data_IF_421967225744
#
_entry.id   IF_421967225744
#
_cell.length_a   1.000
_cell.length_b   1.000
_cell.length_c   1.000
_cell.angle_alpha   90.00
_cell.angle_beta   90.00
_cell.angle_gamma   90.00
#
_symmetry.space_group_name_H-M   'P 1'
#
loop_
_entity.id
_entity.type
_entity.pdbx_description
1 polymer ?
#
# COMPACT_ATOMS: atom_id res chain seq x y z
N UNK A 1 13.35 23.22 21.97
CA UNK A 1 12.01 23.99 21.24
C UNK A 1 12.25 24.11 20.06
N UNK A 2 11.77 23.16 19.12
CA UNK A 2 12.25 23.01 17.59
C UNK A 2 10.84 23.75 16.96
N UNK A 3 10.47 24.75 16.40
CA UNK A 3 9.88 25.16 15.17
C UNK A 3 9.79 24.20 13.96
N UNK A 4 8.63 23.96 14.02
CA UNK A 4 7.71 23.07 13.11
C UNK A 4 7.35 24.28 12.02
N UNK A 5 7.68 23.85 10.50
CA UNK A 5 7.39 25.31 9.70
C UNK A 5 6.21 24.52 8.76
N UNK A 6 4.82 25.02 9.03
CA UNK A 6 3.75 25.18 8.44
C UNK A 6 3.59 24.60 7.06
N UNK A 7 4.06 24.00 6.82
CA UNK A 7 3.35 23.51 5.36
C UNK A 7 2.33 23.33 5.11
N UNK A 8 1.55 24.40 4.29
CA UNK A 8 0.34 24.63 4.08
C UNK A 8 0.06 23.56 3.21
N UNK A 9 -0.64 22.88 3.56
CA UNK A 9 -1.64 21.21 2.42
C UNK A 9 -2.23 22.13 1.40
N UNK A 10 -2.43 23.28 0.68
CA UNK A 10 -2.49 23.41 -0.57
C UNK A 10 -1.88 23.56 -1.35
N UNK A 11 -0.79 23.27 -1.20
CA UNK A 11 0.38 23.56 -2.50
C UNK A 11 0.93 21.85 -2.90
N UNK A 12 0.27 20.65 -2.20
CA UNK A 12 0.96 19.04 -2.34
C UNK A 12 -0.06 19.13 -3.49
N UNK A 13 -1.52 19.66 -3.70
CA UNK A 13 -2.66 19.03 -4.54
C UNK A 13 -2.06 19.66 -5.75
N UNK A 14 -1.17 20.13 -6.48
CA UNK A 14 -0.16 20.16 -8.06
C UNK A 14 0.33 19.53 -8.47
N UNK A 15 0.45 18.50 -8.12
CA UNK A 15 0.98 17.10 -8.80
C UNK A 15 0.55 15.74 -9.06
N UNK A 16 -0.88 16.07 -9.38
CA UNK A 16 -1.29 15.16 -9.56
C UNK A 16 -1.44 15.17 -11.07
N UNK A 17 -0.86 14.21 -11.88
CA UNK A 17 -0.83 14.05 -13.50
C UNK A 17 -1.82 13.02 -13.77
N UNK A 18 -2.64 13.37 -14.68
CA UNK A 18 -4.32 13.19 -15.44
C UNK A 18 -3.17 11.64 -15.82
N UNK A 19 -4.22 10.08 -15.99
CA UNK A 19 -3.98 9.45 -16.06
C UNK A 19 -3.31 9.39 -17.19
N UNK A 20 -4.09 9.71 -18.12
CA UNK A 20 -4.18 9.93 -19.91
C UNK A 20 -2.56 10.55 -20.44
N UNK A 21 -2.23 11.21 -19.28
CA UNK A 21 -0.62 11.45 -19.72
C UNK A 21 0.29 10.61 -19.53
N UNK A 22 0.42 9.43 -19.06
CA UNK A 22 1.47 8.06 -18.47
C UNK A 22 1.75 7.53 -19.93
N UNK A 23 3.36 7.34 -20.12
CA UNK A 23 3.67 6.78 -21.36
C UNK A 23 3.30 5.79 -20.92
N UNK A 24 3.35 4.73 -22.37
CA UNK A 24 2.62 2.96 -22.43
C UNK A 24 4.21 2.33 -22.02
N UNK A 25 3.73 1.62 -21.16
CA UNK A 25 4.47 0.66 -20.34
C UNK A 25 5.10 0.15 -21.87
N UNK A 26 6.33 -0.21 -21.50
CA UNK A 26 7.22 -1.45 -22.40
C UNK A 26 6.39 -2.81 -22.19
N UNK A 27 6.33 -3.40 -23.15
CA UNK A 27 5.71 -5.07 -23.34
C UNK A 27 7.19 -5.81 -23.41
N UNK A 28 7.43 -6.58 -22.49
CA UNK A 28 8.30 -7.20 -22.63
C UNK A 28 7.60 -8.89 -22.72
N UNK A 29 8.66 -9.67 -23.63
CA UNK A 29 7.72 -10.20 -24.20
C UNK A 29 7.61 -11.79 -23.27
N UNK A 30 6.91 -12.50 -23.99
CA UNK A 30 6.11 -13.79 -23.18
C UNK A 30 7.47 -14.68 -23.23
N UNK A 31 6.99 -15.56 -22.05
CA UNK A 31 7.32 -17.17 -22.03
C UNK A 31 7.15 -17.41 -20.72
N UNK A 32 6.32 -17.98 -20.12
CA UNK A 32 5.50 -19.00 -18.38
C UNK A 32 4.57 -18.34 -18.36
N UNK A 33 3.96 -19.12 -18.17
CA UNK A 33 2.10 -18.79 -17.81
C UNK A 33 2.61 -18.90 -15.71
N UNK A 34 2.93 -18.50 -15.34
CA UNK A 34 2.47 -18.52 -13.99
C UNK A 34 1.41 -18.05 -13.63
N UNK A 35 0.39 -18.81 -13.17
CA UNK A 35 -1.48 -18.70 -13.00
C UNK A 35 -0.92 -18.06 -11.70
N UNK A 36 -0.13 -17.52 -11.28
CA UNK A 36 -0.26 -16.33 -9.94
C UNK A 36 -0.29 -14.66 -11.13
N UNK A 37 -1.02 -14.29 -10.12
CA UNK A 37 -2.14 -12.87 -10.36
C UNK A 37 -0.97 -11.71 -9.99
N UNK A 38 -0.95 -10.61 -10.22
CA UNK A 38 0.59 -10.06 -9.89
C UNK A 38 -0.23 -9.14 -8.94
N UNK A 39 1.08 -8.36 -8.18
CA UNK A 39 0.54 -7.59 -7.08
C UNK A 39 -0.19 -6.45 -7.72
N UNK A 40 -0.24 -5.81 -8.69
CA UNK A 40 -0.84 -5.04 -9.50
C UNK A 40 -2.45 -5.40 -9.77
N UNK A 41 -2.36 -6.40 -10.23
CA UNK A 41 -3.68 -6.88 -10.24
C UNK A 41 -4.55 -6.95 -8.39
N UNK A 42 -4.39 -7.53 -7.34
CA UNK A 42 -4.87 -7.58 -6.12
C UNK A 42 -5.02 -6.59 -5.29
N UNK A 43 -4.25 -5.31 -6.07
CA UNK A 43 -4.44 -3.91 -5.47
C UNK A 43 -5.42 -3.43 -6.52
N UNK A 44 -5.61 -3.54 -7.77
CA UNK A 44 -6.27 -2.74 -8.16
C UNK A 44 -7.74 -2.90 -8.28
N UNK A 45 -7.90 -4.37 -8.18
CA UNK A 45 -8.83 -4.87 -7.56
C UNK A 45 -9.53 -4.98 -5.88
N UNK A 46 -8.87 -4.91 -4.86
CA UNK A 46 -8.98 -3.93 -3.45
C UNK A 46 -8.94 -2.71 -3.66
N UNK A 47 -9.02 -1.95 -4.20
CA UNK A 47 -8.65 -0.58 -4.67
C UNK A 47 -10.28 -0.36 -5.20
N UNK A 48 -10.27 -0.68 -6.14
CA UNK A 48 -11.83 -0.91 -6.57
C UNK A 48 -13.25 -1.27 -5.61
N UNK A 49 -12.85 -2.16 -4.76
CA UNK A 49 -14.12 -2.69 -3.60
C UNK A 49 -13.54 -1.37 -2.51
N UNK A 50 -12.87 -0.71 -2.34
CA UNK A 50 -12.68 0.24 -1.09
C UNK A 50 -12.99 1.54 -1.73
N UNK A 51 -12.82 2.08 -2.69
CA UNK A 51 -13.26 3.53 -3.42
C UNK A 51 -11.77 3.99 -3.05
N UNK A 52 -10.61 3.19 -2.99
CA UNK A 52 -9.63 4.06 -3.08
C UNK A 52 -8.50 4.04 -4.20
N UNK A 53 -7.62 5.20 -4.00
CA UNK A 53 -6.44 5.62 -4.90
C UNK A 53 -5.05 4.82 -5.01
N UNK A 54 -4.87 4.28 -5.75
CA UNK A 54 -3.84 3.57 -6.03
C UNK A 54 -2.35 4.33 -6.34
N UNK A 55 -1.08 3.90 -5.94
CA UNK A 55 0.08 3.79 -6.51
C UNK A 55 0.85 4.98 -5.84
N UNK A 56 0.25 5.63 -4.47
CA UNK A 56 0.46 7.42 -4.26
C UNK A 56 1.96 7.13 -3.68
N UNK A 57 2.75 8.44 -3.77
CA UNK A 57 4.12 8.49 -3.72
C UNK A 57 3.97 9.47 -2.54
N UNK A 58 4.90 9.17 -1.24
CA UNK A 58 4.90 10.24 -0.09
C UNK A 58 6.39 10.48 0.21
N UNK A 59 7.18 11.36 0.69
CA UNK A 59 8.72 11.35 0.98
C UNK A 59 9.42 10.31 2.12
N UNK A 60 9.52 9.51 1.66
CA UNK A 60 10.43 8.23 2.18
C UNK A 60 9.42 6.83 2.09
N UNK A 61 8.40 6.91 0.87
CA UNK A 61 7.28 5.84 0.67
C UNK A 61 6.60 5.59 -0.18
N UNK A 62 6.09 4.76 -0.32
CA UNK A 62 4.94 4.54 -1.65
C UNK A 62 3.64 3.68 -0.96
N UNK A 63 2.00 4.19 -0.81
CA UNK A 63 1.10 3.56 -0.82
C UNK A 63 0.36 3.10 -1.68
N UNK A 64 0.23 1.94 -1.77
CA UNK A 64 -0.35 1.01 -2.45
C UNK A 64 -1.77 1.48 -2.74
N UNK A 65 -2.40 1.63 -1.06
CA UNK A 65 -3.96 2.21 -1.76
C UNK A 65 -4.30 3.27 -0.66
N UNK A 66 -5.07 4.36 -0.89
CA UNK A 66 -4.93 5.30 -0.19
C UNK A 66 -6.70 5.25 0.14
N UNK A 67 -7.31 5.52 1.04
CA UNK A 67 -9.21 5.31 1.22
C UNK A 67 -9.15 7.11 2.09
N UNK A 68 -9.74 7.30 2.47
CA UNK A 68 -10.58 8.63 3.25
C UNK A 68 -9.95 8.47 4.71
N UNK A 69 -9.90 7.07 5.09
CA UNK A 69 -9.60 6.64 6.55
C UNK A 69 -8.49 5.26 6.55
N UNK A 70 -8.29 4.83 5.85
CA UNK A 70 -6.80 3.34 5.15
C UNK A 70 -5.71 3.58 4.69
N UNK A 71 -4.88 3.51 5.50
CA UNK A 71 -3.67 3.03 4.28
C UNK A 71 -3.63 1.66 4.32
N UNK A 72 -3.60 1.40 2.79
CA UNK A 72 -3.53 -0.26 2.73
C UNK A 72 -2.19 -0.33 1.93
N UNK A 73 -1.33 -1.67 2.38
CA UNK A 73 0.06 -2.02 1.53
C UNK A 73 -0.19 -3.39 1.36
N UNK A 74 -0.48 -3.68 -0.31
CA UNK A 74 -1.23 -4.66 -0.77
C UNK A 74 0.79 -5.87 -0.75
N UNK A 75 0.29 -6.60 0.13
CA UNK A 75 1.65 -7.53 -0.57
C UNK A 75 1.92 -9.32 -0.12
N UNK A 76 3.03 -9.84 -1.29
CA UNK A 76 2.77 -11.12 -1.25
C UNK A 76 2.83 -11.90 0.43
N UNK A 77 2.72 -12.77 0.91
CA UNK A 77 2.58 -13.25 2.33
C UNK A 77 3.64 -13.51 2.80
N UNK A 78 4.77 -13.65 2.27
CA UNK A 78 6.19 -14.08 2.53
C UNK A 78 6.91 -12.87 2.93
N UNK A 79 6.60 -11.64 2.72
CA UNK A 79 6.66 -10.38 2.07
C UNK A 79 6.44 -8.80 3.47
N UNK A 80 5.39 -10.00 4.30
CA UNK A 80 4.75 -8.88 5.41
C UNK A 80 5.22 -7.54 6.50
N UNK A 81 6.83 -8.52 5.96
CA UNK A 81 7.14 -7.74 7.51
C UNK A 81 8.25 -6.33 5.96
N UNK A 82 8.27 -6.16 5.14
CA UNK A 82 8.35 -5.07 4.18
C UNK A 82 7.56 -4.17 3.86
N UNK A 83 6.13 -4.81 4.34
CA UNK A 83 4.92 -3.81 4.04
C UNK A 83 4.74 -3.00 5.19
N UNK A 84 5.19 -3.68 6.46
CA UNK A 84 5.07 -3.48 7.75
C UNK A 84 6.03 -1.94 7.88
N UNK A 85 7.14 -2.59 7.81
CA UNK A 85 7.88 -1.25 7.86
C UNK A 85 7.85 0.34 6.64
N UNK A 86 7.04 -0.13 5.43
CA UNK A 86 6.51 0.94 4.73
C UNK A 86 5.46 1.73 5.40
N UNK A 87 4.42 0.79 6.04
CA UNK A 87 3.29 1.55 6.45
C UNK A 87 4.12 2.54 7.52
N UNK A 88 4.84 1.96 8.55
CA UNK A 88 5.16 2.53 9.66
C UNK A 88 5.44 3.88 8.89
N UNK A 89 6.67 3.99 8.02
CA UNK A 89 6.96 5.25 7.38
C UNK A 89 5.99 6.47 6.91
N UNK A 90 4.72 5.52 6.13
CA UNK A 90 3.71 6.59 5.36
C UNK A 90 2.88 6.85 6.85
N UNK A 91 2.90 6.52 8.04
CA UNK A 91 2.26 6.96 8.77
C UNK A 91 2.36 8.14 9.06
N UNK A 92 3.13 8.74 9.40
CA UNK A 92 3.99 10.27 9.51
C UNK A 92 3.02 10.91 8.47
N UNK A 93 2.69 10.85 7.45
CA UNK A 93 1.67 11.46 6.40
C UNK A 93 0.62 11.78 6.64
N UNK A 94 -0.39 10.93 7.56
CA UNK A 94 -1.58 9.99 7.24
C UNK A 94 -1.77 9.63 8.96
N UNK A 95 -1.73 10.23 10.08
CA UNK A 95 -1.27 10.20 11.49
C UNK A 95 -2.42 9.38 11.95
N UNK A 96 -3.82 10.09 11.71
CA UNK A 96 -5.65 9.40 11.75
C UNK A 96 -5.72 7.89 10.94
N UNK A 97 -4.94 7.63 9.72
CA UNK A 97 -5.77 6.85 8.88
C UNK A 97 -5.00 5.65 10.00
N UNK A 98 -6.45 4.46 9.97
CA UNK A 98 -5.55 2.81 10.15
C UNK A 98 -5.01 2.11 9.36
N UNK A 99 -3.92 1.69 9.86
CA UNK A 99 -3.12 0.97 8.50
C UNK A 99 -2.98 -0.46 8.67
N UNK A 100 -3.82 -1.03 7.01
CA UNK A 100 -3.88 -2.57 6.81
C UNK A 100 -2.73 -2.74 5.79
N UNK A 101 -2.52 -4.53 6.47
CA UNK A 101 -1.75 -4.87 5.44
C UNK A 101 -2.48 -6.31 4.50
N UNK A 102 -2.48 -6.37 3.34
CA UNK A 102 -3.69 -7.30 2.54
C UNK A 102 -2.54 -7.97 2.11
N UNK A 103 -2.62 -9.35 2.37
CA UNK A 103 -1.97 -10.29 2.13
C UNK A 103 -2.35 -10.95 0.83
N UNK A 104 -1.79 -11.41 -0.26
CA UNK A 104 -1.73 -13.16 -1.23
C UNK A 104 -0.83 -13.98 -1.43
N UNK A 105 -1.39 -14.68 -2.01
CA UNK A 105 -0.14 -15.90 -2.29
C UNK A 105 -0.54 -16.85 -1.02
N UNK A 106 0.43 -17.72 -0.99
CA UNK A 106 0.30 -19.03 0.00
C UNK A 106 0.88 -18.15 1.75
N UNK A 107 -0.07 -18.30 2.19
CA UNK A 107 -0.21 -17.63 3.78
C UNK A 107 0.85 -18.35 4.56
N UNK A 108 1.72 -17.27 5.50
CA UNK A 108 2.49 -18.05 6.47
C UNK A 108 1.96 -19.07 7.29
N UNK A 109 2.29 -20.00 7.71
CA UNK A 109 1.78 -21.13 8.75
C UNK A 109 1.85 -20.45 9.73
N UNK A 110 2.03 -19.38 10.09
CA UNK A 110 2.15 -19.22 11.47
C UNK A 110 1.27 -17.53 10.90
N UNK A 111 0.06 -17.57 10.68
CA UNK A 111 -0.89 -16.39 10.41
C UNK A 111 -1.14 -15.71 11.42
N UNK A 112 -1.18 -16.64 12.62
CA UNK A 112 -1.65 -16.07 13.79
C UNK A 112 -0.84 -15.29 14.82
N UNK A 113 0.27 -15.49 14.66
CA UNK A 113 1.17 -14.99 15.00
C UNK A 113 1.69 -13.44 14.31
N UNK A 114 1.71 -13.66 13.06
CA UNK A 114 1.73 -12.26 12.15
C UNK A 114 0.25 -11.08 12.28
N UNK A 115 -0.34 -11.85 12.55
CA UNK A 115 -1.93 -10.67 13.36
C UNK A 115 -1.23 -10.18 14.25
N UNK A 116 -0.91 -11.27 15.57
CA UNK A 116 -0.82 -10.86 16.29
C UNK A 116 0.52 -9.76 16.81
N UNK A 117 1.96 -10.13 15.84
CA UNK A 117 2.47 -9.05 16.03
C UNK A 117 2.05 -7.77 15.42
N UNK A 118 1.48 -7.88 14.22
CA UNK A 118 0.86 -6.50 13.69
C UNK A 118 -0.22 -5.63 14.30
N UNK A 119 -0.73 -6.73 15.07
CA UNK A 119 -2.05 -6.02 16.01
C UNK A 119 -1.32 -5.10 16.90
N UNK A 120 -0.22 -5.43 17.58
CA UNK A 120 1.01 -4.85 18.59
C UNK A 120 1.18 -3.49 18.12
N UNK A 121 1.39 -2.98 16.78
CA UNK A 121 1.95 -2.12 15.82
C UNK A 121 0.74 -1.39 15.62
N UNK A 122 -0.85 -1.29 15.64
CA UNK A 122 -2.07 -1.18 15.61
C UNK A 122 -2.35 -1.03 14.14
N UNK A 123 -1.97 -2.16 13.23
CA UNK A 123 -1.93 -2.71 12.01
C UNK A 123 -2.65 -4.01 11.99
N UNK A 124 -3.98 -3.50 10.97
CA UNK A 124 -4.92 -4.61 10.65
C UNK A 124 -4.16 -5.65 9.80
N UNK A 125 -4.45 -6.65 9.54
CA UNK A 125 -4.02 -7.74 8.62
C UNK A 125 -5.30 -8.15 8.35
N UNK A 126 -5.22 -8.33 6.82
CA UNK A 126 -5.97 -9.40 5.88
C UNK A 126 -5.56 -10.28 4.89
N UNK A 127 -6.43 -10.66 4.11
CA UNK A 127 -5.96 -11.48 2.86
C UNK A 127 -6.89 -12.03 1.92
N UNK A 128 -6.47 -12.37 0.67
CA UNK A 128 -7.00 -12.81 -0.31
C UNK A 128 -6.45 -14.11 -0.74
N UNK A 129 -7.81 -14.92 -0.60
CA UNK A 129 -7.04 -16.51 -1.13
C UNK A 129 -6.48 -16.61 -2.72
#
# INVERSE_FOLDING_TARGET
MFEQPDYLLGEIIKAIVPASELPPRPKKGATRVRTARSHCWYRDKLACELGGQTAIRVPGGRIDILTPTEIVQVTAAREWQVALSQLQTCRCHFPEHKLRIHLFGKLPTELAAVEQFCGKQQVHVTWAA
#
